data_IF_756934892155
#
_entry.id   IF_756934892155
#
_cell.length_a   1.000
_cell.length_b   1.000
_cell.length_c   1.000
_cell.angle_alpha   90.00
_cell.angle_beta   90.00
_cell.angle_gamma   90.00
#
_symmetry.space_group_name_H-M   'P 1'
#
loop_
_entity.id
_entity.type
_entity.pdbx_description
1 polymer ?
#
# COMPACT_ATOMS: atom_id res chain seq x y z
N UNK A 1 -16.13 -17.17 -15.39
CA UNK A 1 -16.70 -15.29 -16.10
C UNK A 1 -15.63 -14.63 -15.50
N UNK A 2 -14.89 -13.32 -16.36
CA UNK A 2 -14.51 -12.41 -16.15
C UNK A 2 -15.23 -11.34 -15.05
N UNK A 3 -15.06 -11.10 -13.54
CA UNK A 3 -15.93 -10.37 -12.84
C UNK A 3 -15.52 -8.93 -13.41
N UNK A 4 -16.49 -8.26 -13.72
CA UNK A 4 -16.16 -6.91 -14.02
C UNK A 4 -15.41 -5.72 -12.91
N UNK A 5 -14.30 -5.80 -13.40
CA UNK A 5 -13.67 -4.82 -12.86
C UNK A 5 -14.02 -3.34 -11.71
N UNK A 6 -14.20 -3.61 -10.88
CA UNK A 6 -14.47 -2.35 -10.21
C UNK A 6 -15.88 -1.50 -10.91
N UNK A 7 -17.17 -1.47 -11.54
CA UNK A 7 -18.11 -0.94 -11.49
C UNK A 7 -18.57 -0.12 -10.66
N UNK A 8 -18.09 1.50 -10.71
CA UNK A 8 -18.37 2.39 -10.05
C UNK A 8 -19.64 3.50 -10.89
N UNK A 9 -20.73 2.95 -10.71
CA UNK A 9 -21.93 4.15 -10.91
C UNK A 9 -21.68 5.64 -10.63
N UNK A 10 -21.62 6.62 -11.07
CA UNK A 10 -21.89 8.15 -10.29
C UNK A 10 -22.62 8.62 -10.07
N UNK A 11 -23.54 7.81 -8.84
CA UNK A 11 -25.20 8.52 -8.39
C UNK A 11 -24.79 8.26 -6.82
N UNK A 12 -25.09 9.63 -6.45
CA UNK A 12 -25.21 10.53 -5.24
C UNK A 12 -24.58 10.27 -3.61
N UNK A 13 -24.13 11.67 -4.15
CA UNK A 13 -23.04 12.06 -2.45
C UNK A 13 -21.61 11.11 -2.74
N UNK A 14 -20.72 12.01 -3.55
CA UNK A 14 -19.30 11.54 -2.73
C UNK A 14 -19.56 11.57 -1.55
N UNK A 15 -19.16 10.38 -0.57
CA UNK A 15 -19.11 10.47 0.96
C UNK A 15 -17.99 11.00 0.66
N UNK A 16 -18.09 12.03 1.41
CA UNK A 16 -16.60 13.10 1.49
C UNK A 16 -15.30 12.10 2.02
N UNK A 17 -14.75 12.32 1.52
CA UNK A 17 -13.19 11.53 1.78
C UNK A 17 -12.68 12.11 2.90
N UNK A 18 -12.50 10.77 3.97
CA UNK A 18 -11.87 11.71 5.07
C UNK A 18 -11.05 11.04 5.77
N UNK A 19 -9.55 11.76 6.02
CA UNK A 19 -8.37 10.79 6.65
C UNK A 19 -8.87 10.87 8.08
N UNK A 20 -8.85 9.67 9.00
CA UNK A 20 -8.92 9.83 9.97
C UNK A 20 -7.54 8.88 11.02
N UNK A 21 -7.82 10.37 12.41
CA UNK A 21 -6.24 9.74 12.85
C UNK A 21 -7.14 8.36 13.51
N UNK A 22 -5.86 7.23 13.82
CA UNK A 22 -6.13 6.12 14.32
C UNK A 22 -5.01 5.30 15.15
N UNK A 23 -5.43 5.61 16.68
CA UNK A 23 -4.52 5.02 17.98
C UNK A 23 -5.17 3.98 18.79
N UNK A 24 -4.63 3.58 19.29
CA UNK A 24 -4.76 2.10 20.40
C UNK A 24 -5.86 2.48 21.02
N UNK A 25 -6.63 3.95 21.24
CA UNK A 25 -8.10 3.84 21.63
C UNK A 25 -9.01 4.03 21.36
N UNK A 26 -9.06 4.35 19.62
CA UNK A 26 -9.99 4.27 18.76
C UNK A 26 -9.42 3.04 17.43
N UNK A 27 -8.65 2.04 17.54
CA UNK A 27 -8.41 0.91 16.80
C UNK A 27 -9.62 0.28 16.47
N UNK A 28 -9.81 -0.54 17.70
CA UNK A 28 -11.33 -1.39 17.08
C UNK A 28 -12.37 -0.90 16.39
N UNK A 29 -12.93 0.42 16.74
CA UNK A 29 -13.95 1.47 16.37
C UNK A 29 -13.70 1.51 14.77
N UNK A 30 -12.21 2.24 14.76
CA UNK A 30 -11.95 2.48 13.08
C UNK A 30 -11.79 0.57 11.92
N UNK A 31 -11.31 -0.27 12.94
CA UNK A 31 -11.10 -1.65 12.14
C UNK A 31 -12.91 -2.30 12.36
N UNK A 32 -13.58 -1.93 12.75
CA UNK A 32 -14.91 -2.60 12.97
C UNK A 32 -15.88 -1.76 11.88
N UNK A 33 -15.45 -0.05 11.85
CA UNK A 33 -15.89 0.99 10.62
C UNK A 33 -15.46 0.14 9.32
N UNK A 34 -13.95 -0.22 8.99
CA UNK A 34 -13.41 -0.78 7.54
C UNK A 34 -13.81 -1.91 7.29
N UNK A 35 -14.15 -3.05 8.51
CA UNK A 35 -15.10 -4.23 8.50
C UNK A 35 -16.36 -3.71 7.40
N UNK A 36 -17.10 -3.42 8.18
CA UNK A 36 -18.39 -2.90 7.90
C UNK A 36 -18.33 -2.44 6.15
N UNK A 37 -17.12 -1.50 5.42
CA UNK A 37 -17.32 -1.30 4.08
C UNK A 37 -16.66 -2.32 3.54
N UNK A 38 -15.82 -2.56 3.35
CA UNK A 38 -14.82 -3.88 2.55
C UNK A 38 -15.97 -4.81 1.77
N UNK A 39 -17.04 -5.07 2.29
CA UNK A 39 -18.16 -6.37 1.59
C UNK A 39 -18.43 -5.62 0.09
N UNK A 40 -18.53 -4.08 0.60
CA UNK A 40 -19.26 -3.17 -1.03
C UNK A 40 -17.63 -2.33 -1.66
N UNK A 41 -16.45 -2.39 -1.08
CA UNK A 41 -15.69 -1.92 -1.17
C UNK A 41 -14.58 -2.70 -1.08
N UNK A 42 -14.12 -3.76 -1.78
CA UNK A 42 -13.21 -4.54 -1.55
C UNK A 42 -11.68 -4.25 -1.60
N UNK A 43 -11.41 -2.88 -1.90
CA UNK A 43 -9.82 -2.42 -2.07
C UNK A 43 -9.34 -1.51 -0.86
N UNK A 44 -7.82 -1.96 -0.73
CA UNK A 44 -7.18 -1.62 0.27
C UNK A 44 -5.85 -0.89 -0.52
N UNK A 45 -5.72 0.46 -0.24
CA UNK A 45 -4.30 1.38 -0.72
C UNK A 45 -3.40 1.13 0.99
N UNK A 46 -2.12 0.89 0.42
CA UNK A 46 -1.39 1.25 1.83
C UNK A 46 -0.04 2.36 1.60
N UNK A 47 0.36 3.01 2.52
CA UNK A 47 1.61 3.94 2.12
C UNK A 47 1.68 3.77 3.96
N UNK A 48 3.39 3.45 4.01
CA UNK A 48 4.06 3.05 5.46
C UNK A 48 4.93 4.74 5.30
N UNK A 49 5.27 5.41 6.40
CA UNK A 49 6.19 6.36 6.33
C UNK A 49 7.21 5.61 7.14
N UNK A 50 8.38 6.09 7.08
CA UNK A 50 9.57 5.18 7.58
C UNK A 50 11.46 6.68 7.09
N UNK A 51 12.09 6.06 7.64
CA UNK A 51 12.89 7.13 8.24
C UNK A 51 13.71 7.52 6.38
N UNK A 52 13.65 6.45 5.78
CA UNK A 52 14.04 6.30 4.32
C UNK A 52 14.62 4.90 4.37
N UNK A 53 16.01 4.60 3.72
CA UNK A 53 17.05 3.83 3.58
C UNK A 53 18.52 4.37 3.87
N UNK A 54 18.33 3.61 5.15
CA UNK A 54 20.11 3.79 5.40
C UNK A 54 20.91 2.75 4.80
N UNK A 55 20.87 1.62 4.51
CA UNK A 55 21.75 0.32 3.16
C UNK A 55 21.08 0.88 1.89
N UNK A 56 22.34 1.37 1.20
CA UNK A 56 21.83 1.83 0.38
C UNK A 56 23.17 0.96 -0.70
N UNK A 57 23.09 0.44 -2.29
CA UNK A 57 23.75 0.19 -2.84
C UNK A 57 24.97 1.02 -3.97
N UNK A 58 26.34 1.08 -4.03
CA UNK A 58 27.17 2.03 -4.82
C UNK A 58 26.17 1.34 -6.35
N UNK A 59 25.52 0.44 -6.85
CA UNK A 59 24.91 0.24 -8.20
C UNK A 59 23.71 1.25 -8.30
N UNK A 60 23.77 2.39 -9.31
CA UNK A 60 22.65 2.97 -9.32
C UNK A 60 21.22 2.62 -9.09
N UNK A 61 19.69 3.34 -8.92
CA UNK A 61 19.20 2.33 -8.63
C UNK A 61 18.51 1.70 -9.94
N UNK A 62 18.56 2.50 -11.14
CA UNK A 62 18.51 1.67 -12.62
C UNK A 62 19.09 1.10 -13.04
N UNK A 63 20.21 0.28 -12.19
CA UNK A 63 20.87 -0.29 -13.41
C UNK A 63 20.44 -2.14 -12.02
N UNK A 64 20.27 -1.68 -10.87
CA UNK A 64 19.59 -2.51 -10.15
C UNK A 64 18.41 -3.68 -10.77
N UNK A 65 18.68 -5.20 -10.29
CA UNK A 65 17.99 -6.28 -10.45
C UNK A 65 17.09 -6.41 -9.70
N UNK A 66 15.61 -7.22 -9.89
CA UNK A 66 14.84 -7.77 -8.67
C UNK A 66 15.73 -7.94 -7.40
N UNK A 67 16.31 -8.98 -7.21
CA UNK A 67 16.90 -9.33 -6.19
C UNK A 67 17.93 -8.58 -5.32
N UNK A 68 18.64 -7.21 -6.15
CA UNK A 68 19.45 -6.91 -5.47
C UNK A 68 18.64 -5.52 -4.98
N UNK A 69 17.23 -5.17 -5.52
CA UNK A 69 16.44 -4.22 -4.87
C UNK A 69 15.91 -5.08 -3.66
N UNK A 70 15.59 -5.88 -3.86
CA UNK A 70 14.86 -7.20 -2.32
C UNK A 70 15.85 -7.11 -1.37
N UNK A 71 17.19 -7.09 -1.53
CA UNK A 71 17.86 -7.42 -0.58
C UNK A 71 18.37 -6.00 0.06
N UNK A 72 18.49 -4.92 -0.27
CA UNK A 72 18.18 -3.45 -0.24
C UNK A 72 16.95 -3.41 1.12
N UNK A 73 15.54 -3.34 0.66
CA UNK A 73 14.31 -3.12 0.93
C UNK A 73 14.43 -4.45 2.04
N UNK A 74 14.74 -5.63 2.15
CA UNK A 74 14.95 -6.61 3.00
C UNK A 74 16.22 -5.92 4.32
N UNK A 75 16.95 -5.51 4.19
CA UNK A 75 18.05 -5.20 5.07
C UNK A 75 17.67 -3.60 5.82
N UNK A 76 17.06 -2.45 4.80
CA UNK A 76 16.19 -1.29 5.73
C UNK A 76 15.11 -1.96 6.51
N UNK A 77 14.24 -2.42 5.69
CA UNK A 77 13.22 -3.23 7.04
C UNK A 77 13.32 -4.21 8.14
N UNK A 78 13.87 -5.07 7.78
CA UNK A 78 14.67 -5.47 9.02
C UNK A 78 15.30 -4.59 10.21
N UNK A 79 16.39 -3.96 9.88
CA UNK A 79 17.13 -3.12 10.86
C UNK A 79 16.60 -1.64 11.43
N UNK A 80 15.57 -1.09 10.27
CA UNK A 80 14.55 0.12 11.10
C UNK A 80 13.33 -0.36 11.11
N UNK A 81 12.95 0.92 12.09
CA UNK A 81 12.00 0.74 12.25
C UNK A 81 10.38 1.65 11.66
N UNK A 82 9.54 1.08 11.78
CA UNK A 82 8.50 2.21 11.10
C UNK A 82 8.40 3.73 11.76
N UNK A 83 8.53 4.78 10.61
CA UNK A 83 7.93 6.08 10.99
C UNK A 83 6.49 6.34 10.91
N UNK A 84 5.44 6.37 11.44
CA UNK A 84 4.40 7.05 11.47
C UNK A 84 4.66 8.56 10.94
N UNK A 85 4.59 9.58 10.69
CA UNK A 85 5.67 10.88 10.83
C UNK A 85 4.87 11.57 11.79
N UNK A 86 5.53 11.18 12.96
CA UNK A 86 5.30 12.13 14.24
C UNK A 86 6.25 11.98 14.97
N UNK A 87 6.29 12.78 15.76
CA UNK A 87 7.51 11.97 16.89
C UNK A 87 7.50 10.86 17.74
N UNK A 88 8.50 10.15 18.21
CA UNK A 88 8.52 8.86 18.79
C UNK A 88 7.61 9.08 20.05
N UNK A 89 7.62 10.48 20.80
CA UNK A 89 7.11 10.35 22.18
C UNK A 89 5.38 9.95 22.00
N UNK A 90 4.69 10.90 21.14
CA UNK A 90 3.17 10.40 20.55
C UNK A 90 2.88 8.95 20.24
N UNK A 91 3.96 8.24 19.42
CA UNK A 91 4.19 7.33 18.82
C UNK A 91 4.07 5.98 20.21
N UNK A 92 4.80 6.50 21.07
CA UNK A 92 4.95 5.91 22.48
C UNK A 92 3.73 6.05 23.50
N UNK A 93 3.01 6.86 23.56
CA UNK A 93 2.21 7.44 24.49
C UNK A 93 0.50 6.92 23.35
N UNK A 94 0.44 6.68 22.65
CA UNK A 94 -1.07 6.69 21.80
C UNK A 94 -0.81 5.45 20.92
N UNK A 95 -0.10 5.42 20.30
CA UNK A 95 0.60 4.21 18.96
C UNK A 95 -0.24 3.30 19.39
N UNK A 96 -0.73 2.24 18.64
CA UNK A 96 -1.03 1.12 18.39
C UNK A 96 -0.18 -0.07 18.71
N UNK A 97 -0.27 -1.02 19.50
CA UNK A 97 0.59 -2.03 19.95
C UNK A 97 0.80 -2.83 18.34
N UNK A 98 2.23 -3.44 18.25
CA UNK A 98 2.29 -4.21 16.81
C UNK A 98 1.83 -5.35 17.32
N UNK A 99 1.57 -5.94 17.88
CA UNK A 99 0.86 -7.40 17.73
C UNK A 99 -0.82 -7.52 18.33
N UNK A 100 -1.16 -5.95 18.54
CA UNK A 100 -2.68 -5.60 18.48
C UNK A 100 -2.93 -5.33 17.02
N UNK A 101 -2.41 -4.55 17.11
CA UNK A 101 -2.38 -4.23 15.07
C UNK A 101 -2.11 -5.49 14.25
N UNK A 102 -1.42 -6.86 14.66
CA UNK A 102 -1.75 -7.58 13.90
C UNK A 102 -2.77 -8.78 13.91
N UNK A 103 -3.50 -8.51 15.21
CA UNK A 103 -4.41 -9.69 15.73
C UNK A 103 -5.67 -8.66 15.41
N UNK A 104 -6.02 -7.15 15.19
CA UNK A 104 -6.83 -6.41 14.83
C UNK A 104 -6.78 -6.94 13.45
N UNK A 105 -5.74 -6.41 12.54
CA UNK A 105 -5.79 -7.10 10.66
C UNK A 105 -6.38 -8.19 10.61
N UNK A 106 -5.79 -9.47 11.25
CA UNK A 106 -6.64 -10.64 10.96
C UNK A 106 -8.05 -10.66 11.13
N UNK A 107 -7.98 -10.02 12.34
CA UNK A 107 -9.75 -9.95 12.83
C UNK A 107 -11.02 -9.45 11.48
N UNK A 108 -10.26 -8.14 11.20
CA UNK A 108 -11.43 -7.62 10.71
C UNK A 108 -11.60 -8.11 9.07
N UNK A 109 -10.94 -9.04 8.65
CA UNK A 109 -10.91 -9.47 7.05
C UNK A 109 -10.07 -8.84 6.62
N UNK A 110 -9.46 -8.15 6.72
CA UNK A 110 -8.58 -7.94 5.31
C UNK A 110 -6.77 -8.52 5.43
N UNK A 111 -7.01 -9.77 5.94
CA UNK A 111 -6.51 -10.57 5.72
C UNK A 111 -7.18 -11.85 4.51
N UNK A 112 -8.03 -11.54 4.21
CA UNK A 112 -8.98 -12.12 3.47
C UNK A 112 -8.27 -12.70 2.02
N UNK A 113 -7.89 -12.94 1.63
CA UNK A 113 -7.55 -12.90 -0.17
C UNK A 113 -8.23 -12.75 -0.86
N UNK A 114 -9.65 -11.99 -0.95
CA UNK A 114 -10.74 -11.54 -1.83
C UNK A 114 -10.04 -9.93 -2.00
N UNK A 115 -9.84 -9.25 -1.27
CA UNK A 115 -9.36 -7.99 -1.41
C UNK A 115 -8.35 -7.44 -2.47
N UNK A 116 -8.57 -6.28 -3.06
CA UNK A 116 -7.22 -5.94 -4.28
C UNK A 116 -6.66 -4.98 -2.89
N UNK A 117 -5.39 -5.06 -3.16
CA UNK A 117 -4.27 -4.14 -2.08
C UNK A 117 -3.48 -3.44 -3.71
N UNK A 118 -3.13 -2.05 -3.21
CA UNK A 118 -2.53 -1.29 -3.72
C UNK A 118 -1.50 -0.65 -2.98
N UNK A 119 -0.62 -0.16 -3.69
CA UNK A 119 0.33 1.05 -2.88
C UNK A 119 1.02 1.61 -3.90
N UNK A 120 1.35 2.32 -3.89
CA UNK A 120 2.51 3.59 -4.69
C UNK A 120 3.79 3.46 -4.51
N UNK A 121 4.51 2.35 -5.66
CA UNK A 121 6.54 2.26 -5.20
C UNK A 121 6.40 0.94 -4.18
N UNK A 122 5.27 -0.09 -4.02
CA UNK A 122 5.17 -0.83 -2.81
C UNK A 122 5.99 -1.64 -1.95
N UNK A 123 7.71 -1.97 -2.40
CA UNK A 123 8.30 -2.22 -1.97
C UNK A 123 8.26 -2.54 -0.53
N UNK A 124 8.69 -1.15 0.42
CA UNK A 124 8.43 -0.90 1.32
C UNK A 124 7.41 -1.06 2.06
N UNK A 125 6.17 -0.89 1.79
CA UNK A 125 4.58 -0.62 2.33
C UNK A 125 4.56 -1.97 2.35
N UNK A 126 4.71 -3.05 1.69
CA UNK A 126 4.50 -4.31 1.94
C UNK A 126 5.58 -5.24 2.49
N UNK A 127 7.06 -4.68 2.59
CA UNK A 127 7.66 -4.94 3.31
C UNK A 127 7.47 -4.72 5.06
N UNK A 128 7.37 -3.53 6.01
CA UNK A 128 6.72 -3.53 6.57
C UNK A 128 5.18 -3.68 7.46
N UNK A 129 4.55 -4.20 6.31
CA UNK A 129 3.16 -4.63 7.05
C UNK A 129 3.33 -5.93 6.86
N UNK A 130 4.42 -6.96 6.05
CA UNK A 130 4.56 -8.38 6.02
C UNK A 130 5.29 -8.81 7.44
N UNK A 131 6.31 -7.38 7.86
CA UNK A 131 7.01 -7.87 9.33
C UNK A 131 5.98 -7.18 10.34
N UNK A 132 5.14 -6.79 10.57
CA UNK A 132 4.35 -6.38 11.56
C UNK A 132 3.34 -7.49 11.82
N UNK A 133 2.78 -8.16 10.44
CA UNK A 133 1.79 -8.87 10.34
C UNK A 133 2.61 -10.59 10.93
N UNK A 134 4.11 -10.63 10.82
CA UNK A 134 4.36 -11.65 11.54
C UNK A 134 5.06 -11.91 12.30
N UNK A 135 4.74 -10.47 13.15
CA UNK A 135 5.31 -10.66 14.33
C UNK A 135 6.64 -10.07 15.30
N UNK A 136 6.92 -9.39 14.05
CA UNK A 136 8.67 -8.56 13.66
C UNK A 136 9.68 -9.65 13.35
N UNK A 137 9.20 -10.61 13.03
CA UNK A 137 10.18 -11.18 12.83
C UNK A 137 11.30 -11.14 11.11
N UNK A 138 12.36 -10.86 10.84
CA UNK A 138 12.95 -11.26 9.97
C UNK A 138 11.61 -11.23 8.24
N UNK A 139 12.38 -9.95 7.20
CA UNK A 139 11.66 -10.95 6.32
C UNK A 139 12.56 -12.29 5.37
N UNK A 140 12.06 -12.70 4.34
CA UNK A 140 12.32 -14.30 4.23
C UNK A 140 13.89 -13.59 3.48
N UNK A 141 14.39 -14.91 3.19
CA UNK A 141 15.93 -14.51 2.58
C UNK A 141 16.03 -14.20 1.61
N UNK A 142 15.15 -14.73 0.40
CA UNK A 142 15.00 -14.69 -0.68
C UNK A 142 14.01 -13.98 -1.26
N UNK A 143 14.08 -13.51 -2.43
CA UNK A 143 12.61 -12.63 -3.15
C UNK A 143 11.81 -13.25 -3.85
N UNK A 144 11.99 -14.92 -4.02
CA UNK A 144 10.83 -15.85 -3.86
C UNK A 144 10.35 -16.02 -2.41
N UNK A 145 11.05 -15.90 -1.48
CA UNK A 145 10.64 -16.52 -0.32
C UNK A 145 9.13 -14.97 -0.20
N UNK A 146 9.75 -13.68 -0.43
CA UNK A 146 9.46 -12.92 -0.06
C UNK A 146 8.04 -12.39 -0.79
N UNK A 147 7.89 -12.88 -1.97
CA UNK A 147 6.69 -12.32 -3.16
C UNK A 147 5.75 -13.55 -2.35
N UNK A 148 5.97 -14.71 -2.32
CA UNK A 148 5.28 -15.95 -1.46
C UNK A 148 4.56 -15.28 0.18
N UNK A 149 5.37 -14.74 0.69
CA UNK A 149 4.67 -14.09 1.95
C UNK A 149 3.70 -12.81 1.60
N UNK A 150 4.17 -11.89 0.83
CA UNK A 150 3.19 -11.19 0.22
C UNK A 150 1.84 -11.90 -0.21
N UNK A 151 2.09 -12.59 -1.29
CA UNK A 151 1.14 -13.79 -1.65
C UNK A 151 -0.17 -14.67 -0.19
N UNK A 152 0.61 -14.69 0.35
CA UNK A 152 0.28 -15.82 1.64
C UNK A 152 -0.30 -14.67 2.19
N UNK A 153 -0.60 -13.47 2.47
CA UNK A 153 -0.79 -12.19 3.84
C UNK A 153 -1.68 -11.10 2.46
N UNK A 154 -1.68 -10.88 1.80
CA UNK A 154 -2.52 -10.26 1.18
C UNK A 154 -2.84 -10.70 -0.33
N UNK A 155 -3.20 -12.01 -0.59
CA UNK A 155 -3.73 -12.30 -1.82
C UNK A 155 -2.92 -12.88 -3.07
N UNK A 156 -3.60 -12.81 -4.15
CA UNK A 156 -3.36 -12.69 -5.60
C UNK A 156 -3.16 -11.04 -6.09
N UNK A 157 -4.51 -10.05 -5.83
CA UNK A 157 -4.59 -8.82 -6.63
C UNK A 157 -3.86 -8.37 -5.91
N UNK A 158 -2.56 -7.79 -6.05
CA UNK A 158 -1.70 -6.69 -5.34
C UNK A 158 -1.73 -6.00 -6.28
N UNK A 159 -1.41 -4.91 -6.51
CA UNK A 159 -0.97 -3.72 -7.92
C UNK A 159 -0.11 -2.79 -7.15
N UNK A 160 1.02 -2.74 -8.03
CA UNK A 160 2.00 -1.54 -7.54
C UNK A 160 1.29 -0.31 -8.09
N UNK A 161 0.66 0.72 -7.88
CA UNK A 161 0.22 1.98 -9.05
C UNK A 161 1.23 3.24 -9.69
N UNK A 162 2.23 2.71 -9.07
CA UNK A 162 3.28 3.16 -10.02
C UNK A 162 3.93 2.25 -11.56
N UNK A 163 4.06 1.13 -11.22
CA UNK A 163 4.48 0.32 -12.22
C UNK A 163 3.29 0.39 -13.67
N UNK A 164 2.28 0.29 -12.71
CA UNK A 164 0.66 0.82 -13.77
C UNK A 164 1.24 2.31 -14.41
N UNK A 165 1.36 3.16 -13.77
CA UNK A 165 1.84 5.01 -14.19
C UNK A 165 2.45 4.81 -15.67
N UNK A 166 3.58 3.68 -15.44
CA UNK A 166 5.08 3.25 -15.79
C UNK A 166 4.04 2.91 -16.98
N UNK A 167 3.67 1.85 -17.17
CA UNK A 167 2.39 1.26 -18.71
C UNK A 167 1.88 2.73 -18.92
N UNK A 168 1.49 3.10 -18.33
CA UNK A 168 0.72 4.62 -18.94
C UNK A 168 1.73 5.93 -19.55
N UNK A 169 3.06 5.84 -19.38
CA UNK A 169 4.21 6.47 -20.15
C UNK A 169 4.06 7.56 -18.80
N UNK A 170 3.47 7.24 -17.94
CA UNK A 170 3.83 8.53 -16.46
C UNK A 170 5.34 8.34 -15.49
N UNK A 171 5.75 8.96 -15.05
CA UNK A 171 7.05 9.28 -14.29
C UNK A 171 7.08 10.01 -13.65
N UNK A 172 7.57 9.38 -12.30
CA UNK A 172 7.78 10.35 -11.18
C UNK A 172 7.45 9.97 -9.91
N UNK A 173 7.57 10.61 -8.50
CA UNK A 173 6.50 10.04 -7.31
C UNK A 173 4.85 10.44 -7.72
N UNK A 174 4.11 10.07 -6.31
CA UNK A 174 3.03 10.11 -6.68
C UNK A 174 2.44 11.50 -7.01
N UNK A 175 3.01 12.76 -6.70
CA UNK A 175 2.04 14.09 -6.70
C UNK A 175 2.39 14.55 -8.55
N UNK A 176 3.61 13.94 -8.60
CA UNK A 176 3.82 14.18 -10.24
C UNK A 176 3.15 13.33 -11.22
N UNK A 177 2.36 12.47 -10.69
CA UNK A 177 1.28 11.04 -11.29
C UNK A 177 0.11 11.55 -11.26
N UNK A 178 -0.31 11.97 -9.94
CA UNK A 178 -1.55 13.10 -9.88
C UNK A 178 -2.07 14.16 -10.30
N UNK A 179 -0.48 15.07 -10.76
CA UNK A 179 -0.80 16.67 -11.33
C UNK A 179 -0.88 15.86 -13.09
N UNK A 180 -0.35 14.70 -12.61
CA UNK A 180 -0.39 14.58 -14.76
C UNK A 180 -1.89 14.02 -15.09
N UNK A 181 -2.07 13.42 -14.49
CA UNK A 181 -3.98 13.31 -14.35
C UNK A 181 -4.74 14.25 -14.05
N UNK A 182 -4.25 15.33 -13.38
CA UNK A 182 -5.35 16.55 -13.12
C UNK A 182 -6.06 15.91 -11.84
N UNK A 183 -5.15 15.09 -11.06
CA UNK A 183 -6.05 14.59 -10.04
C UNK A 183 -5.76 15.47 -8.49
N UNK A 184 -6.31 16.33 -7.53
CA UNK A 184 -5.93 16.61 -6.31
C UNK A 184 -6.14 15.91 -5.21
N UNK A 185 -5.74 16.44 -4.30
CA UNK A 185 -5.56 15.25 -3.30
C UNK A 185 -6.95 15.70 -2.43
N UNK A 186 -8.33 14.74 -2.20
CA UNK A 186 -9.50 15.21 -1.79
C UNK A 186 -9.40 15.79 -0.20
N UNK A 187 -8.46 15.26 0.79
CA UNK A 187 -8.13 15.64 1.86
C UNK A 187 -6.90 15.19 2.25
N UNK A 188 -6.26 15.50 3.37
CA UNK A 188 -5.08 15.63 4.31
C UNK A 188 -3.47 16.55 3.43
N UNK A 189 -2.14 16.31 3.73
CA UNK A 189 -1.27 16.93 3.56
C UNK A 189 -0.37 15.79 3.40
N UNK A 190 0.39 16.03 1.95
CA UNK A 190 1.22 15.13 0.90
C UNK A 190 2.49 14.78 2.39
N UNK A 191 3.07 13.39 2.63
CA UNK A 191 3.93 12.77 3.49
C UNK A 191 3.08 12.28 4.58
N UNK A 192 1.85 11.97 4.22
CA UNK A 192 0.87 11.29 5.53
C UNK A 192 0.97 9.75 4.89
N UNK A 193 0.40 9.18 5.32
CA UNK A 193 -0.01 7.69 5.09
C UNK A 193 -0.98 7.67 4.68
N UNK A 194 -2.12 8.21 5.56
CA UNK A 194 -3.54 8.10 5.15
C UNK A 194 -3.84 9.47 4.16
N UNK A 195 -3.61 10.24 3.74
CA UNK A 195 -3.63 11.22 2.64
C UNK A 195 -3.32 10.61 1.55
N UNK A 196 -1.47 10.44 1.57
CA UNK A 196 -1.19 9.48 0.37
C UNK A 196 -1.82 7.89 0.21
N UNK A 197 -2.16 7.85 0.67
CA UNK A 197 -2.94 6.36 0.51
C UNK A 197 -4.77 6.21 -0.21
N UNK A 198 -5.43 7.98 0.27
CA UNK A 198 -6.17 8.59 -0.34
C UNK A 198 -5.78 8.80 -1.91
N UNK A 199 -4.86 9.81 -1.92
CA UNK A 199 -4.26 10.10 -3.21
C UNK A 199 -3.96 8.72 -4.42
N UNK A 200 -3.29 7.90 -3.60
CA UNK A 200 -3.01 6.77 -4.71
C UNK A 200 -4.37 5.89 -5.24
N UNK A 201 -5.51 6.24 -4.07
CA UNK A 201 -6.42 5.09 -4.45
C UNK A 201 -6.93 6.28 -5.74
N UNK A 202 -7.25 7.76 -5.91
CA UNK A 202 -7.89 8.73 -6.75
C UNK A 202 -7.32 8.38 -8.22
N UNK A 203 -6.00 8.50 -7.98
CA UNK A 203 -5.13 8.28 -9.32
C UNK A 203 -5.19 6.59 -9.53
N UNK A 204 -5.04 5.71 -9.15
CA UNK A 204 -5.66 4.16 -9.52
C UNK A 204 -7.17 4.07 -10.06
N UNK A 205 -8.13 4.77 -9.40
CA UNK A 205 -9.22 4.43 -10.20
C UNK A 205 -9.36 5.54 -11.41
N UNK A 206 -8.81 6.51 -11.24
CA UNK A 206 -8.86 7.36 -12.46
C UNK A 206 -8.26 7.06 -13.66
N UNK A 207 -6.94 5.90 -13.69
CA UNK A 207 -6.08 5.58 -14.50
C UNK A 207 -7.02 4.33 -14.88
N UNK A 208 -7.62 3.55 -13.84
CA UNK A 208 -8.53 1.98 -14.69
C UNK A 208 -9.24 2.62 -15.62
N UNK A 209 -10.25 3.99 -15.05
CA UNK A 209 -11.36 4.53 -16.21
C UNK A 209 -10.21 5.19 -17.40
N UNK A 210 -9.67 5.41 -17.53
CA UNK A 210 -8.81 6.02 -18.34
C UNK A 210 -8.33 4.61 -19.89
N UNK A 211 -7.15 4.51 -18.55
CA UNK A 211 -6.76 3.43 -19.42
C UNK A 211 -6.94 1.90 -19.18
N UNK A 212 -7.41 1.35 -18.52
CA UNK A 212 -7.56 -0.34 -18.61
C UNK A 212 -9.17 -0.47 -18.77
N UNK A 213 -9.94 0.39 -19.32
CA UNK A 213 -11.75 -0.07 -19.40
C UNK A 213 -11.55 -1.53 -20.20
N UNK A 214 -10.66 -0.99 -21.36
CA UNK A 214 -10.81 -2.25 -22.43
C UNK A 214 -9.36 -3.05 -22.41
N UNK A 215 -8.36 -2.98 -21.47
CA UNK A 215 -6.86 -3.24 -20.76
C UNK A 215 -6.82 -4.24 -19.65
N UNK A 216 -6.74 -5.89 -19.75
CA UNK A 216 -6.73 -6.96 -18.51
C UNK A 216 -5.68 -6.01 -17.70
N UNK A 217 -6.02 -5.28 -17.14
CA UNK A 217 -4.97 -4.88 -15.60
C UNK A 217 -4.42 -6.00 -14.62
N UNK A 218 -5.86 -7.05 -14.73
CA UNK A 218 -5.46 -8.02 -14.10
C UNK A 218 -3.66 -8.83 -14.56
N UNK A 219 -3.33 -8.51 -15.67
CA UNK A 219 -1.96 -9.06 -16.08
C UNK A 219 -0.94 -8.32 -15.46
N UNK A 220 -1.29 -7.49 -14.77
CA UNK A 220 -0.48 -6.66 -14.03
C UNK A 220 -0.28 -7.17 -12.30
N UNK A 221 -1.52 -7.87 -11.82
CA UNK A 221 -1.49 -8.56 -10.86
C UNK A 221 -0.13 -9.31 -9.95
N UNK A 222 0.27 -8.81 -9.33
CA UNK A 222 1.66 -9.08 -8.48
C UNK A 222 2.94 -8.27 -8.68
N UNK A 223 2.72 -7.65 -9.59
CA UNK A 223 3.78 -6.72 -9.93
C UNK A 223 4.08 -5.78 -8.72
N UNK A 224 5.30 -5.79 -8.34
CA UNK A 224 5.64 -4.74 -7.34
C UNK A 224 6.91 -4.18 -8.01
N UNK A 225 7.03 -2.70 -7.81
CA UNK A 225 7.63 -1.94 -8.74
C UNK A 225 9.53 -2.05 -8.52
N UNK A 226 10.34 -2.41 -8.80
CA UNK A 226 11.91 -2.68 -8.51
C UNK A 226 12.03 -4.36 -7.92
N UNK A 227 10.88 -5.03 -7.99
CA UNK A 227 10.82 -6.40 -7.42
C UNK A 227 10.38 -7.71 -8.29
N UNK A 228 10.12 -7.45 -9.28
CA UNK A 228 9.24 -8.25 -10.43
C UNK A 228 9.79 -7.44 -11.90
#
# INVERSE_FOLDING_TARGET
MARPLLVFTPSGALLKAAVRDVWASNFDEELSNLSAVLPRYPCVCVDTEFPGAVHDSDLPRYMRGPRESYELVKRNVDDLKLLQGMDFATLNEFGIDPEDFAVGFRRSGLACGRLTWTAFSGSYDFGYLAKALTGGQPLPDTLDGFLALVHRLFGHSVFDVKHLARCCAMRGGLEQVATALGVKRAAGRAHCAGSDSLLTTDVLLLMLHRFFRNVDVLAHAGTIVDLT
#
